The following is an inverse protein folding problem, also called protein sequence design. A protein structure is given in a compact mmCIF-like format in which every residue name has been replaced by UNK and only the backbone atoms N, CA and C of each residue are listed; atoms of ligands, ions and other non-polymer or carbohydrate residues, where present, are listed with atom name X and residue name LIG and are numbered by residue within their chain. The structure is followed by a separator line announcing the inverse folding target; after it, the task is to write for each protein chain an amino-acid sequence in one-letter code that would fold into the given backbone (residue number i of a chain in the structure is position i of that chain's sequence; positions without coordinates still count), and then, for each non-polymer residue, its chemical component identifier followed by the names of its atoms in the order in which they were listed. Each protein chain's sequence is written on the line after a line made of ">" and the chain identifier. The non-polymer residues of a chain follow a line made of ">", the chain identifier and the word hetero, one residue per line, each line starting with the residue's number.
data_IF_762188702106
#
_entry.id   IF_762188702106
#
_cell.length_a   1.000
_cell.length_b   1.000
_cell.length_c   1.000
_cell.angle_alpha   90.00
_cell.angle_beta   90.00
_cell.angle_gamma   90.00
#
_symmetry.space_group_name_H-M   'P 1'
#
loop_
_entity.id
_entity.type
_entity.pdbx_description
1 polymer ?
#
# COMPACT_ATOMS: atom_id res chain seq x y z
N UNK A 1 23.04 35.44 -5.79
CA UNK A 1 22.83 35.06 -7.12
C UNK A 1 22.34 33.71 -7.22
N UNK A 2 21.92 32.56 -6.34
CA UNK A 2 21.17 31.36 -6.35
C UNK A 2 19.53 31.91 -5.90
N UNK A 3 19.22 32.62 -4.81
CA UNK A 3 18.01 33.10 -4.39
C UNK A 3 17.73 34.14 -5.63
N UNK A 4 18.25 35.20 -6.70
CA UNK A 4 17.90 35.89 -7.43
C UNK A 4 17.30 34.39 -8.96
N UNK A 5 18.21 33.58 -8.95
CA UNK A 5 17.46 32.63 -10.24
C UNK A 5 16.32 32.18 -9.15
N UNK A 6 15.99 31.36 -8.52
CA UNK A 6 14.57 31.21 -7.63
C UNK A 6 13.50 31.58 -8.10
N UNK A 7 13.66 33.03 -7.41
CA UNK A 7 13.08 34.17 -7.47
C UNK A 7 12.29 34.50 -9.11
N UNK A 8 14.04 34.43 -10.00
CA UNK A 8 13.01 35.65 -11.23
C UNK A 8 12.66 34.00 -12.10
N UNK A 9 13.38 32.96 -12.08
CA UNK A 9 12.32 31.53 -12.48
C UNK A 9 11.45 30.70 -11.88
N UNK A 10 10.03 31.83 -11.70
CA UNK A 10 8.68 31.81 -11.17
C UNK A 10 9.18 30.36 -9.92
N UNK A 11 9.69 30.85 -8.49
CA UNK A 11 9.99 29.91 -8.07
C UNK A 11 10.65 28.07 -7.80
N UNK A 12 11.77 28.32 -9.42
CA UNK A 12 12.19 26.61 -10.01
C UNK A 12 12.51 26.14 -8.45
N UNK A 13 12.02 24.83 -8.96
CA UNK A 13 12.42 23.52 -8.22
C UNK A 13 14.24 23.18 -8.15
N UNK A 14 14.75 22.22 -6.71
CA UNK A 14 16.36 22.06 -6.89
C UNK A 14 16.89 21.90 -7.99
N UNK A 15 16.31 21.17 -8.66
CA UNK A 15 17.01 20.35 -9.74
C UNK A 15 17.34 21.29 -10.63
N UNK A 16 16.30 22.22 -10.91
CA UNK A 16 16.55 23.82 -11.84
C UNK A 16 17.63 24.46 -11.55
N UNK A 17 17.78 24.50 -10.18
CA UNK A 17 18.91 25.51 -9.64
C UNK A 17 20.03 24.69 -9.70
N UNK A 18 20.05 23.68 -9.57
CA UNK A 18 21.36 22.82 -9.39
C UNK A 18 21.90 22.79 -10.84
N UNK A 19 21.03 22.29 -12.17
CA UNK A 19 21.47 22.79 -13.52
C UNK A 19 22.24 23.98 -13.44
N UNK A 20 21.68 25.27 -13.12
CA UNK A 20 22.41 26.21 -13.44
C UNK A 20 23.46 26.63 -12.58
N UNK A 21 23.73 25.93 -11.89
CA UNK A 21 24.82 26.46 -10.85
C UNK A 21 25.88 25.14 -11.34
N UNK A 22 25.53 24.13 -12.25
CA UNK A 22 26.61 23.41 -13.05
C UNK A 22 26.86 24.09 -14.27
N UNK A 23 25.97 24.73 -14.82
CA UNK A 23 26.27 25.15 -15.95
C UNK A 23 27.08 26.40 -16.17
N UNK A 24 26.90 27.63 -14.50
CA UNK A 24 27.73 28.04 -14.61
C UNK A 24 29.16 27.59 -14.02
N UNK A 25 29.47 27.23 -13.18
CA UNK A 25 30.73 26.16 -13.26
C UNK A 25 30.55 26.51 -11.36
N UNK A 26 30.10 26.63 -11.15
CA UNK A 26 30.04 27.43 -9.41
C UNK A 26 29.97 26.07 -8.67
N UNK A 27 31.37 26.20 -7.92
CA UNK A 27 31.29 24.77 -6.84
C UNK A 27 31.44 25.15 -5.36
N UNK A 28 30.28 24.60 -4.57
CA UNK A 28 30.68 24.96 -3.11
C UNK A 28 30.60 23.29 -2.56
N UNK A 29 31.03 23.00 -1.20
CA UNK A 29 30.84 22.48 -0.38
C UNK A 29 29.49 22.42 0.27
N UNK A 30 28.65 21.33 -0.01
CA UNK A 30 27.07 21.82 0.52
C UNK A 30 26.41 21.89 0.09
N UNK A 31 26.40 22.48 -1.31
CA UNK A 31 25.64 23.55 -2.49
C UNK A 31 24.18 22.58 -2.00
N UNK A 32 24.04 21.47 -2.00
CA UNK A 32 22.79 20.76 -2.28
C UNK A 32 21.72 21.04 -0.76
N UNK A 33 22.59 20.93 0.28
CA UNK A 33 21.47 21.14 0.99
C UNK A 33 21.19 22.93 1.39
N UNK A 34 22.02 23.79 0.87
CA UNK A 34 21.91 24.84 1.13
C UNK A 34 20.29 25.28 0.12
N UNK A 35 20.53 24.71 -1.20
CA UNK A 35 19.71 25.00 -2.06
C UNK A 35 18.08 24.38 -1.42
N UNK A 36 18.69 23.46 -1.14
CA UNK A 36 17.38 22.79 -0.22
C UNK A 36 16.61 23.55 1.02
N UNK A 37 17.68 24.21 1.84
CA UNK A 37 17.20 25.13 2.25
C UNK A 37 16.57 26.31 2.22
N UNK A 38 17.07 27.09 1.13
CA UNK A 38 16.56 28.03 -0.13
C UNK A 38 15.43 27.84 -0.07
N UNK A 39 15.02 26.60 -0.55
CA UNK A 39 13.86 26.37 -1.21
C UNK A 39 12.65 26.20 -0.42
N UNK A 40 13.08 25.81 1.09
CA UNK A 40 12.33 25.59 2.42
C UNK A 40 11.96 26.72 2.95
N UNK A 41 12.80 27.37 2.92
CA UNK A 41 12.75 29.33 3.70
C UNK A 41 12.29 30.64 3.17
N UNK A 42 11.89 29.73 1.88
CA UNK A 42 11.10 30.71 0.05
C UNK A 42 9.39 30.86 0.73
N UNK A 43 9.05 32.06 1.51
CA UNK A 43 7.67 31.88 2.07
C UNK A 43 6.54 31.06 0.76
N UNK A 44 6.87 31.97 -0.62
CA UNK A 44 6.06 31.61 -1.75
C UNK A 44 6.37 30.36 -1.90
N UNK A 45 6.68 29.35 -1.93
CA UNK A 45 7.10 27.81 -1.82
C UNK A 45 6.80 27.12 -0.66
N UNK A 46 6.72 28.08 0.33
CA UNK A 46 5.77 27.26 1.41
C UNK A 46 4.44 27.08 1.62
N UNK A 47 3.87 28.75 1.01
CA UNK A 47 2.37 29.06 1.03
C UNK A 47 1.91 27.93 -0.23
N UNK A 48 2.69 27.70 -1.15
CA UNK A 48 2.20 27.06 -2.16
C UNK A 48 2.25 25.24 -1.92
N UNK A 49 2.94 24.78 -1.01
CA UNK A 49 2.99 23.43 -0.89
C UNK A 49 2.09 23.16 0.00
N UNK A 50 1.65 24.25 1.39
CA UNK A 50 0.74 24.34 2.09
C UNK A 50 -0.72 24.17 1.34
N UNK A 51 -1.14 25.23 0.40
CA UNK A 51 -1.84 24.89 -0.60
C UNK A 51 -1.85 23.58 -1.27
N UNK A 52 -1.28 23.04 -1.74
CA UNK A 52 -1.34 22.27 -2.69
C UNK A 52 -1.16 20.61 -1.21
N UNK A 53 -1.14 20.72 -0.21
CA UNK A 53 -1.31 19.24 0.02
C UNK A 53 -2.18 18.84 0.27
N UNK A 54 -2.08 17.51 -0.28
CA UNK A 54 -3.57 16.80 -0.32
C UNK A 54 -4.12 16.21 0.65
N UNK A 55 -5.11 16.44 1.19
CA UNK A 55 -5.45 15.40 2.29
C UNK A 55 -5.57 14.34 1.58
N UNK A 56 -4.85 13.66 2.59
CA UNK A 56 -4.56 12.13 2.33
C UNK A 56 -5.50 11.93 2.89
N UNK A 57 -7.08 11.24 2.06
CA UNK A 57 -7.93 10.50 2.79
C UNK A 57 -7.76 9.17 3.62
N UNK A 58 -8.21 8.83 4.86
CA UNK A 58 -8.02 7.76 5.70
C UNK A 58 -8.23 6.72 4.71
N UNK A 59 -7.41 5.79 4.93
CA UNK A 59 -6.90 4.21 4.00
C UNK A 59 -8.05 3.44 4.82
N UNK A 60 -8.95 3.49 3.49
CA UNK A 60 -10.64 2.48 3.83
C UNK A 60 -9.90 0.67 3.64
N UNK A 61 -10.08 0.21 5.17
CA UNK A 61 -9.45 -1.08 4.49
C UNK A 61 -10.41 -1.84 3.99
N UNK A 62 -10.20 -2.47 2.95
CA UNK A 62 -10.56 -3.89 2.16
C UNK A 62 -10.11 -4.76 2.94
N UNK A 63 -11.24 -5.77 3.78
CA UNK A 63 -10.96 -7.04 4.98
C UNK A 63 -12.03 -7.91 4.22
N UNK A 64 -11.46 -9.28 3.76
CA UNK A 64 -11.80 -10.04 2.89
C UNK A 64 -12.46 -11.36 3.89
N UNK A 65 -13.56 -11.67 3.99
CA UNK A 65 -14.07 -12.75 4.74
C UNK A 65 -13.24 -14.19 4.69
N UNK A 66 -12.39 -14.48 3.86
CA UNK A 66 -11.12 -15.46 3.65
C UNK A 66 -10.87 -15.85 2.70
N UNK A 67 -10.49 -17.24 2.37
CA UNK A 67 -9.50 -17.38 1.16
C UNK A 67 -10.46 -17.26 0.18
N UNK A 68 -10.33 -16.95 -1.30
CA UNK A 68 -11.05 -17.25 -2.46
C UNK A 68 -12.26 -16.23 -2.71
N UNK A 69 -12.15 -15.20 -1.51
CA UNK A 69 -13.42 -14.45 -1.40
C UNK A 69 -13.01 -13.24 -2.32
N UNK A 70 -11.61 -12.64 -2.81
CA UNK A 70 -11.52 -11.76 -3.69
C UNK A 70 -9.75 -11.76 -4.24
N UNK A 71 -10.30 -12.32 -5.93
CA UNK A 71 -8.95 -12.13 -6.40
C UNK A 71 -8.62 -10.97 -7.14
N UNK A 72 -7.72 -10.51 -7.43
CA UNK A 72 -6.40 -8.96 -8.03
C UNK A 72 -6.21 -9.53 -9.11
N UNK A 73 -6.11 -8.91 -10.05
CA UNK A 73 -6.03 -9.32 -11.62
C UNK A 73 -5.17 -7.80 -12.37
N UNK A 74 -3.97 -7.90 -12.58
CA UNK A 74 -2.81 -6.71 -13.12
C UNK A 74 -2.32 -7.08 -14.27
N UNK A 75 -1.80 -6.61 -15.47
CA UNK A 75 -1.10 -6.58 -16.41
C UNK A 75 -0.26 -5.69 -16.80
N UNK A 76 1.20 -6.12 -16.72
CA UNK A 76 2.29 -5.28 -16.87
C UNK A 76 3.01 -5.33 -18.18
N UNK A 77 3.64 -4.78 -18.77
CA UNK A 77 4.69 -4.75 -19.49
C UNK A 77 6.01 -5.23 -19.04
N UNK A 78 6.80 -6.26 -20.24
CA UNK A 78 8.16 -6.84 -20.30
C UNK A 78 8.61 -5.03 -20.97
N UNK A 79 9.72 -4.86 -20.57
CA UNK A 79 10.90 -4.14 -20.98
C UNK A 79 11.21 -4.85 -22.94
N UNK A 80 11.52 -3.72 -23.82
CA UNK A 80 11.93 -5.10 -24.72
C UNK A 80 12.51 -5.81 -24.89
N UNK A 81 13.86 -5.51 -24.45
CA UNK A 81 14.74 -6.95 -24.40
C UNK A 81 14.34 -7.91 -23.34
N UNK A 82 13.86 -7.92 -22.70
CA UNK A 82 13.01 -9.35 -22.14
C UNK A 82 12.11 -9.95 -22.88
N UNK A 83 11.59 -8.75 -23.64
CA UNK A 83 10.34 -9.46 -24.66
C UNK A 83 11.07 -10.03 -25.44
N UNK A 84 12.04 -9.35 -25.86
CA UNK A 84 12.67 -9.95 -27.51
C UNK A 84 13.28 -11.14 -27.32
N UNK A 85 13.72 -11.48 -26.05
CA UNK A 85 14.65 -12.67 -25.69
C UNK A 85 13.52 -13.69 -25.13
N UNK A 86 12.44 -13.25 -24.80
CA UNK A 86 11.52 -14.54 -24.17
C UNK A 86 10.36 -14.81 -25.20
N UNK A 87 9.62 -13.91 -25.98
CA UNK A 87 9.20 -14.06 -26.68
C UNK A 87 7.70 -13.85 -26.20
N UNK A 88 7.91 -13.58 -25.15
CA UNK A 88 6.09 -12.60 -23.93
C UNK A 88 6.59 -11.02 -24.22
N UNK A 89 5.52 -10.53 -23.72
CA UNK A 89 5.16 -9.30 -24.33
C UNK A 89 4.37 -8.30 -22.77
N UNK A 90 4.32 -9.12 -21.74
CA UNK A 90 3.35 -9.23 -20.83
C UNK A 90 3.22 -10.27 -19.75
N UNK A 91 2.64 -9.78 -18.54
CA UNK A 91 2.61 -10.93 -16.96
C UNK A 91 1.49 -10.48 -16.87
N UNK A 92 0.35 -11.43 -16.45
CA UNK A 92 -0.64 -11.23 -15.67
C UNK A 92 -0.91 -11.32 -14.29
N UNK A 93 -0.45 -10.97 -13.21
CA UNK A 93 -0.71 -11.41 -12.17
C UNK A 93 -2.02 -11.55 -11.70
N UNK A 94 -2.13 -12.55 -10.69
CA UNK A 94 -3.37 -12.95 -10.38
C UNK A 94 -2.67 -13.02 -8.83
N UNK A 95 -3.36 -12.41 -7.57
CA UNK A 95 -3.38 -12.86 -6.44
C UNK A 95 -4.55 -12.78 -5.55
N UNK A 96 -5.16 -13.59 -4.58
CA UNK A 96 -6.01 -14.14 -3.38
C UNK A 96 -5.82 -12.98 -2.89
N UNK A 97 -6.43 -11.82 -2.51
CA UNK A 97 -6.45 -10.85 -1.90
C UNK A 97 -6.33 -10.80 -0.51
N UNK A 98 -6.73 -12.32 0.60
CA UNK A 98 -7.00 -12.54 1.41
C UNK A 98 -5.76 -13.14 1.47
N UNK A 99 -5.26 -14.39 1.04
CA UNK A 99 -3.93 -15.33 1.56
C UNK A 99 -2.79 -14.79 1.28
N UNK A 100 -2.93 -14.22 -0.25
CA UNK A 100 -1.63 -13.71 -0.79
C UNK A 100 -1.32 -14.86 -1.82
N UNK A 101 -1.61 -15.76 -1.69
CA UNK A 101 -1.06 -16.50 -2.95
C UNK A 101 -1.34 -16.38 -3.98
N UNK A 102 -0.32 -16.47 -4.92
CA UNK A 102 -0.07 -15.71 -6.21
C UNK A 102 0.10 -16.62 -7.34
N UNK A 103 -0.22 -16.40 -8.87
CA UNK A 103 0.14 -17.11 -9.83
C UNK A 103 0.42 -15.67 -10.83
N UNK A 104 1.70 -15.79 -11.29
CA UNK A 104 2.04 -14.98 -12.88
C UNK A 104 1.63 -15.84 -14.02
N UNK A 105 1.19 -15.40 -15.09
CA UNK A 105 1.29 -15.71 -16.27
C UNK A 105 1.78 -14.72 -17.69
N UNK A 106 2.59 -15.59 -18.09
CA UNK A 106 3.15 -14.71 -19.62
C UNK A 106 2.67 -14.70 -20.71
N UNK A 107 2.23 -13.97 -21.01
CA UNK A 107 1.63 -13.39 -22.19
C UNK A 107 2.27 -13.10 -23.99
N UNK A 108 2.10 -12.98 -24.97
CA UNK A 108 2.09 -12.70 -25.54
C UNK A 108 1.72 -11.51 -26.26
N UNK A 109 0.45 -11.68 -25.70
CA UNK A 109 -0.61 -10.01 -26.25
C UNK A 109 -1.38 -10.16 -25.14
N UNK A 110 -2.12 -8.85 -25.21
CA UNK A 110 -3.20 -8.55 -24.65
C UNK A 110 -4.44 -8.08 -24.29
N UNK A 111 -4.97 -9.15 -25.36
CA UNK A 111 -6.26 -9.90 -25.78
C UNK A 111 -7.15 -10.32 -24.85
N UNK A 112 -8.48 -9.72 -25.00
CA UNK A 112 -9.72 -10.11 -24.17
C UNK A 112 -9.57 -11.94 -23.78
N UNK A 113 -9.10 -12.57 -25.06
CA UNK A 113 -9.32 -14.08 -25.00
C UNK A 113 -7.72 -14.49 -24.47
N UNK A 114 -6.99 -14.16 -24.90
CA UNK A 114 -5.50 -14.64 -23.86
C UNK A 114 -5.81 -14.47 -22.27
N UNK A 115 -6.37 -13.27 -21.68
CA UNK A 115 -6.29 -12.71 -20.11
C UNK A 115 -7.40 -13.59 -19.91
N UNK A 116 -8.58 -13.88 -20.32
CA UNK A 116 -9.53 -14.60 -20.22
C UNK A 116 -9.05 -16.01 -19.52
N UNK A 117 -8.14 -16.76 -20.84
CA UNK A 117 -7.87 -18.30 -20.54
C UNK A 117 -7.05 -18.29 -19.46
N UNK A 118 -6.07 -17.39 -19.27
CA UNK A 118 -4.93 -17.46 -18.04
C UNK A 118 -6.01 -17.75 -16.59
N UNK A 119 -7.19 -16.40 -16.72
CA UNK A 119 -7.97 -16.18 -15.25
C UNK A 119 -9.13 -17.57 -15.31
N UNK A 120 -9.62 -17.88 -16.52
CA UNK A 120 -10.11 -19.14 -16.15
C UNK A 120 -9.29 -20.72 -15.62
N UNK A 121 -8.33 -21.05 -16.06
CA UNK A 121 -7.22 -21.40 -15.83
C UNK A 121 -6.97 -21.59 -14.44
N UNK A 122 -6.71 -20.02 -14.19
CA UNK A 122 -6.39 -19.57 -12.87
C UNK A 122 -7.39 -20.38 -11.83
N UNK A 123 -8.99 -20.19 -12.04
CA UNK A 123 -10.33 -20.31 -11.23
C UNK A 123 -10.33 -22.00 -11.42
N UNK A 124 -10.06 -22.77 -12.37
CA UNK A 124 -9.77 -23.50 -12.52
C UNK A 124 -8.86 -24.54 -11.22
N UNK A 125 -8.02 -24.05 -11.57
CA UNK A 125 -6.62 -24.98 -10.42
C UNK A 125 -6.89 -24.22 -9.34
N UNK A 126 -7.41 -22.95 -8.80
CA UNK A 126 -7.24 -22.68 -6.88
C UNK A 126 -8.86 -22.22 -6.51
N UNK A 127 -9.86 -22.66 -8.00
CA UNK A 127 -11.14 -22.26 -7.10
C UNK A 127 -11.81 -21.37 -7.44
N UNK A 128 -13.09 -20.71 -7.30
CA UNK A 128 -13.91 -19.63 -7.92
C UNK A 128 -13.76 -18.95 -6.54
N UNK A 129 -13.45 -17.25 -6.88
CA UNK A 129 -13.82 -16.06 -6.10
C UNK A 129 -15.35 -15.92 -6.35
N UNK A 130 -15.61 -15.09 -4.98
CA UNK A 130 -16.66 -14.22 -5.36
C UNK A 130 -16.75 -13.17 -5.79
N UNK A 131 -15.39 -12.67 -5.75
CA UNK A 131 -15.28 -11.26 -6.45
C UNK A 131 -13.98 -11.25 -7.16
N UNK A 132 -14.11 -10.70 -8.52
CA UNK A 132 -12.66 -10.81 -9.56
C UNK A 132 -12.30 -9.25 -9.67
N UNK A 133 -11.13 -8.62 -9.08
CA UNK A 133 -11.00 -7.22 -9.16
C UNK A 133 -10.08 -6.81 -9.99
N UNK A 134 -10.47 -6.42 -11.13
CA UNK A 134 -9.32 -5.79 -12.33
C UNK A 134 -8.99 -4.19 -12.45
N UNK A 135 -8.31 -3.77 -13.32
CA UNK A 135 -8.03 -2.33 -13.90
C UNK A 135 -8.93 -2.01 -14.41
N UNK A 136 -9.18 -0.71 -15.45
CA UNK A 136 -9.73 -0.17 -16.15
C UNK A 136 -9.29 -0.27 -17.51
N UNK A 137 -8.46 -1.51 -17.51
CA UNK A 137 -7.61 -1.82 -19.20
C UNK A 137 -9.08 -2.76 -19.91
N UNK A 138 -8.68 -2.43 -21.37
CA UNK A 138 -9.67 -2.41 -22.21
C UNK A 138 -9.67 -4.51 -22.12
N UNK A 139 -8.47 -4.83 -21.96
CA UNK A 139 -8.27 -6.28 -21.62
C UNK A 139 -9.29 -7.04 -20.44
N UNK A 140 -9.41 -5.89 -19.61
CA UNK A 140 -10.29 -6.55 -18.67
C UNK A 140 -11.85 -5.95 -18.66
N UNK A 141 -12.16 -4.48 -19.45
CA UNK A 141 -13.18 -4.21 -19.29
C UNK A 141 -13.54 -4.22 -20.61
N UNK A 142 -14.52 -5.66 -20.72
CA UNK A 142 -14.90 -5.85 -21.90
C UNK A 142 -15.67 -6.91 -21.81
N UNK A 143 -16.71 -7.14 -23.30
CA UNK A 143 -18.29 -7.95 -22.88
C UNK A 143 -17.57 -9.35 -22.43
N UNK A 144 -16.87 -10.36 -22.67
CA UNK A 144 -16.25 -11.53 -23.10
C UNK A 144 -16.12 -11.68 -21.54
N UNK A 145 -14.98 -10.76 -20.36
CA UNK A 145 -15.24 -11.12 -19.54
C UNK A 145 -15.73 -10.90 -18.52
N UNK A 146 -16.77 -10.31 -18.62
CA UNK A 146 -18.12 -9.90 -17.40
C UNK A 146 -19.00 -10.86 -18.40
N UNK A 147 -19.47 -11.25 -19.07
CA UNK A 147 -20.21 -12.66 -19.69
C UNK A 147 -19.32 -13.96 -18.95
N UNK A 148 -18.08 -13.84 -18.63
CA UNK A 148 -17.68 -15.09 -17.92
C UNK A 148 -17.97 -15.00 -16.73
N UNK A 149 -17.99 -14.31 -15.99
CA UNK A 149 -18.03 -13.44 -15.01
C UNK A 149 -19.91 -13.70 -13.76
N UNK A 150 -20.30 -13.39 -15.38
CA UNK A 150 -21.75 -13.72 -14.84
C UNK A 150 -22.25 -15.11 -14.80
N UNK A 151 -21.37 -15.96 -15.87
CA UNK A 151 -22.27 -17.23 -16.18
C UNK A 151 -21.50 -18.12 -15.04
N UNK A 152 -20.91 -17.32 -14.27
CA UNK A 152 -19.52 -18.16 -13.12
C UNK A 152 -20.26 -17.26 -11.62
N UNK A 153 -20.96 -16.82 -11.38
CA UNK A 153 -21.43 -16.17 -10.58
C UNK A 153 -20.57 -15.51 -9.61
N UNK A 154 -19.65 -14.71 -10.57
CA UNK A 154 -18.45 -14.02 -10.23
C UNK A 154 -18.54 -12.73 -10.08
N UNK A 155 -18.91 -11.62 -8.53
CA UNK A 155 -18.57 -10.34 -9.27
C UNK A 155 -17.75 -9.54 -9.76
N UNK A 156 -17.55 -8.84 -11.07
CA UNK A 156 -16.25 -8.24 -11.28
C UNK A 156 -16.97 -6.94 -10.61
N UNK A 157 -15.43 -6.30 -10.50
CA UNK A 157 -15.09 -5.22 -9.85
C UNK A 157 -13.96 -4.64 -10.66
N UNK A 158 -13.99 -3.35 -11.13
CA UNK A 158 -13.47 -2.54 -11.39
C UNK A 158 -12.84 -1.22 -10.70
N UNK A 159 -11.48 -1.36 -10.34
CA UNK A 159 -10.78 -0.21 -9.92
C UNK A 159 -11.07 1.08 -10.17
N UNK A 160 -11.36 1.52 -9.03
CA UNK A 160 -11.58 3.22 -9.43
C UNK A 160 -10.53 3.88 -10.26
N UNK A 161 -10.55 4.45 -11.04
CA UNK A 161 -9.60 5.38 -11.61
C UNK A 161 -8.96 6.46 -10.30
N UNK A 162 -7.71 6.66 -10.28
CA UNK A 162 -6.94 7.08 -9.27
C UNK A 162 -6.88 6.88 -7.67
N UNK A 163 -7.81 5.74 -7.44
CA UNK A 163 -7.42 5.58 -6.27
C UNK A 163 -6.32 3.83 -5.75
N UNK A 164 -5.36 4.44 -5.93
CA UNK A 164 -4.63 2.84 -5.45
C UNK A 164 -4.55 2.84 -4.33
N UNK A 165 -4.75 3.04 -3.34
CA UNK A 165 -5.44 2.06 -2.35
C UNK A 165 -5.95 0.45 -2.15
N UNK A 166 -6.61 0.29 -3.45
CA UNK A 166 -7.79 -0.79 -3.54
C UNK A 166 -6.68 -1.83 -4.14
N UNK A 167 -5.25 -1.80 -5.18
CA UNK A 167 -4.27 -2.34 -5.32
C UNK A 167 -3.85 -2.83 -4.53
N UNK A 168 -2.99 -2.02 -3.71
CA UNK A 168 -1.88 -1.71 -2.81
C UNK A 168 -1.35 -3.43 -2.33
N UNK A 169 -2.01 -4.02 -2.68
CA UNK A 169 -1.62 -5.74 -2.39
C UNK A 169 -0.70 -6.19 -3.79
N UNK A 170 -1.75 -6.19 -4.97
CA UNK A 170 -1.20 -6.40 -6.11
C UNK A 170 0.00 -5.57 -6.64
N UNK A 171 0.02 -4.53 -6.65
CA UNK A 171 0.87 -3.54 -6.37
C UNK A 171 2.31 -3.64 -5.08
N UNK A 172 2.64 -4.40 -4.56
CA UNK A 172 3.50 -4.62 -3.87
C UNK A 172 4.26 -5.59 -4.04
N UNK A 173 3.42 -7.41 -4.53
CA UNK A 173 3.97 -8.01 -5.10
C UNK A 173 4.75 -8.03 -6.48
N UNK A 174 3.67 -6.84 -7.04
CA UNK A 174 4.22 -6.85 -8.58
C UNK A 174 5.71 -6.23 -8.80
N UNK A 175 5.39 -5.33 -7.29
CA UNK A 175 7.22 -4.30 -7.35
C UNK A 175 8.44 -5.94 -7.11
N UNK A 176 7.76 -7.16 -6.42
CA UNK A 176 8.68 -7.94 -5.77
C UNK A 176 8.80 -9.25 -7.11
N UNK A 177 8.16 -9.18 -7.66
CA UNK A 177 8.17 -9.96 -8.92
C UNK A 177 8.99 -9.64 -10.46
N UNK A 178 8.58 -7.88 -9.95
CA UNK A 178 9.32 -7.33 -11.18
C UNK A 178 10.66 -7.60 -10.82
N UNK A 179 10.77 -7.22 -10.02
CA UNK A 179 12.36 -6.74 -9.14
C UNK A 179 13.29 -7.65 -9.47
N UNK A 180 12.41 -9.78 -9.53
CA UNK A 180 13.15 -10.84 -9.51
C UNK A 180 13.60 -11.00 -10.88
N UNK A 181 12.69 -10.85 -11.57
CA UNK A 181 12.73 -11.12 -12.80
C UNK A 181 14.08 -10.47 -13.64
N UNK A 182 14.17 -9.24 -13.07
CA UNK A 182 15.16 -8.26 -13.81
C UNK A 182 16.50 -8.51 -13.15
N UNK A 183 16.40 -9.17 -11.61
CA UNK A 183 17.23 -9.40 -11.43
C UNK A 183 18.06 -10.44 -12.17
N UNK A 184 17.44 -11.29 -12.13
CA UNK A 184 17.83 -12.98 -13.12
C UNK A 184 18.20 -12.43 -14.15
N UNK A 185 17.29 -11.76 -14.96
CA UNK A 185 17.75 -11.29 -16.55
C UNK A 185 19.46 -10.55 -16.46
N UNK A 186 19.70 -9.50 -15.42
CA UNK A 186 20.75 -8.87 -15.17
C UNK A 186 21.84 -10.08 -15.23
N UNK A 187 22.10 -11.09 -13.96
CA UNK A 187 22.88 -11.64 -13.44
C UNK A 187 23.06 -12.76 -15.20
N UNK A 188 22.13 -13.53 -15.57
CA UNK A 188 22.89 -14.03 -16.93
C UNK A 188 21.78 -13.50 -17.79
N UNK A 189 22.30 -12.37 -18.87
CA UNK A 189 21.22 -12.28 -20.33
C UNK A 189 21.36 -13.34 -21.09
N UNK A 190 22.71 -13.94 -21.60
CA UNK A 190 22.35 -15.16 -22.25
C UNK A 190 21.52 -16.37 -22.31
N UNK A 191 21.41 -17.23 -21.29
CA UNK A 191 20.55 -17.90 -20.89
C UNK A 191 19.30 -17.41 -20.05
N UNK A 192 19.11 -16.77 -20.04
CA UNK A 192 17.48 -16.16 -19.41
C UNK A 192 16.57 -16.75 -19.31
N UNK A 193 15.81 -17.47 -19.08
CA UNK A 193 14.68 -18.21 -19.35
C UNK A 193 13.19 -17.65 -18.08
N UNK A 194 12.41 -16.71 -19.38
CA UNK A 194 11.03 -16.05 -18.45
C UNK A 194 10.33 -16.85 -17.66
N UNK A 195 10.19 -18.00 -18.49
CA UNK A 195 8.94 -18.71 -17.43
C UNK A 195 9.70 -19.43 -16.34
N UNK A 196 10.97 -20.21 -16.17
CA UNK A 196 11.84 -20.38 -15.17
C UNK A 196 11.93 -19.31 -13.64
N UNK A 197 12.38 -18.40 -14.21
CA UNK A 197 12.67 -17.22 -13.42
C UNK A 197 11.05 -16.88 -12.74
N UNK A 198 9.95 -16.69 -13.49
CA UNK A 198 8.34 -16.60 -12.65
C UNK A 198 8.00 -17.67 -11.96
N UNK A 199 8.22 -18.76 -12.35
CA UNK A 199 7.69 -20.10 -11.63
C UNK A 199 8.78 -20.34 -10.60
N UNK A 200 10.05 -19.78 -10.27
CA UNK A 200 10.78 -19.65 -9.16
C UNK A 200 10.57 -18.47 -8.28
N UNK A 201 10.34 -17.38 -8.69
CA UNK A 201 9.56 -16.17 -7.72
C UNK A 201 8.01 -16.46 -7.31
N UNK A 202 7.38 -17.12 -7.81
CA UNK A 202 5.88 -17.39 -7.57
C UNK A 202 6.22 -18.41 -6.58
N UNK A 203 7.39 -19.48 -6.76
CA UNK A 203 7.79 -20.75 -5.99
C UNK A 203 7.70 -19.72 -4.20
N UNK A 204 8.78 -19.04 -4.26
CA UNK A 204 9.61 -17.69 -3.39
C UNK A 204 8.48 -17.32 -2.50
N UNK A 205 7.90 -16.45 -3.43
CA UNK A 205 6.84 -15.73 -2.91
C UNK A 205 5.40 -16.57 -2.11
N UNK A 206 5.60 -17.74 -2.74
CA UNK A 206 4.13 -18.16 -1.94
C UNK A 206 4.46 -19.09 -0.83
N UNK A 207 6.08 -19.08 -0.69
CA UNK A 207 6.23 -20.08 0.44
C UNK A 207 6.92 -19.36 1.35
N UNK A 208 7.21 -18.08 1.32
CA UNK A 208 7.31 -16.83 2.48
C UNK A 208 6.20 -16.47 3.34
N UNK A 209 6.59 -16.17 4.55
CA UNK A 209 5.87 -15.58 5.10
C UNK A 209 5.53 -14.20 5.10
N UNK A 210 4.22 -13.80 4.43
CA UNK A 210 3.37 -12.67 4.50
C UNK A 210 3.53 -11.77 5.24
N UNK A 211 3.83 -10.40 5.33
CA UNK A 211 3.74 -9.43 6.59
C UNK A 211 2.54 -9.58 7.20
N UNK A 212 1.46 -9.15 6.28
CA UNK A 212 0.20 -8.54 6.49
C UNK A 212 -0.42 -9.53 7.10
N UNK A 213 -0.28 -10.87 6.86
CA UNK A 213 -1.45 -12.03 7.43
C UNK A 213 -0.20 -12.29 8.52
N UNK A 214 1.00 -12.58 8.98
CA UNK A 214 1.66 -13.38 9.42
C UNK A 214 1.89 -15.10 9.01
N UNK A 215 1.28 -15.24 7.69
CA UNK A 215 1.19 -16.77 7.32
C UNK A 215 1.93 -17.02 6.08
N UNK A 216 2.09 -17.96 5.66
CA UNK A 216 2.67 -18.53 4.49
C UNK A 216 1.36 -18.84 3.58
N UNK A 217 1.66 -18.19 2.19
CA UNK A 217 0.27 -18.25 1.31
C UNK A 217 -0.24 -19.25 1.07
N UNK A 218 1.24 -20.75 0.94
CA UNK A 218 0.64 -21.71 0.57
C UNK A 218 0.40 -22.71 1.37
N UNK A 219 0.17 -22.39 3.01
CA UNK A 219 -0.07 -23.17 4.14
C UNK A 219 -2.09 -22.60 4.59
N UNK A 220 -1.92 -21.19 4.11
CA UNK A 220 -3.30 -20.81 4.19
C UNK A 220 -4.18 -20.79 2.86
N UNK A 221 -3.92 -21.06 1.72
CA UNK A 221 -4.47 -20.86 0.44
C UNK A 221 -5.87 -21.53 0.81
N UNK A 222 -6.59 -22.56 1.40
CA UNK A 222 -7.71 -23.31 1.42
C UNK A 222 -7.90 -23.30 2.51
N UNK A 223 -7.69 -22.29 3.66
CA UNK A 223 -7.82 -22.35 4.70
C UNK A 223 -9.65 -22.42 4.96
N UNK A 224 -9.84 -23.38 5.78
CA UNK A 224 -11.18 -23.39 6.50
C UNK A 224 -11.44 -23.08 8.30
N UNK A 225 -10.61 -22.88 8.62
CA UNK A 225 -10.00 -22.69 9.99
C UNK A 225 -10.87 -20.90 10.09
N UNK A 226 -12.12 -21.17 10.87
CA UNK A 226 -12.81 -19.88 10.81
C UNK A 226 -11.86 -19.06 12.06
N UNK A 227 -11.71 -19.73 13.22
CA UNK A 227 -10.76 -18.74 14.45
C UNK A 227 -9.62 -18.05 13.72
N UNK A 228 -8.73 -19.09 12.58
CA UNK A 228 -7.67 -18.68 12.43
C UNK A 228 -7.75 -17.64 11.39
N UNK A 229 -9.01 -17.56 10.50
CA UNK A 229 -9.22 -16.50 9.75
C UNK A 229 -9.61 -15.61 10.28
N UNK A 230 -10.71 -15.50 11.45
CA UNK A 230 -10.80 -14.57 12.44
C UNK A 230 -9.46 -13.25 12.88
N UNK A 231 -8.25 -14.39 13.39
CA UNK A 231 -7.05 -13.85 13.97
C UNK A 231 -6.18 -13.00 12.29
N UNK A 232 -6.46 -13.82 11.56
CA UNK A 232 -5.56 -12.82 10.27
C UNK A 232 -6.63 -11.83 9.96
N UNK A 233 -7.74 -11.64 9.52
CA UNK A 233 -8.54 -10.73 9.48
C UNK A 233 -7.94 -9.18 10.33
N UNK A 234 -8.34 -9.98 12.07
CA UNK A 234 -7.69 -8.48 12.94
C UNK A 234 -6.72 -7.84 13.16
N UNK A 235 -5.55 -9.21 12.36
CA UNK A 235 -4.15 -8.72 12.14
C UNK A 235 -4.12 -7.37 11.26
N UNK A 236 -4.71 -7.98 10.43
CA UNK A 236 -5.01 -6.80 9.06
C UNK A 236 -5.76 -5.36 9.64
N UNK A 237 -6.64 -5.94 10.43
CA UNK A 237 -7.22 -4.62 11.13
C UNK A 237 -6.30 -3.54 11.60
N UNK A 238 -5.25 -4.25 12.75
CA UNK A 238 -4.45 -3.47 13.35
C UNK A 238 -3.12 -2.96 12.80
N UNK A 239 -2.60 -3.70 10.99
CA UNK A 239 -1.94 -2.74 10.34
C UNK A 239 -2.63 -1.39 9.94
N UNK A 240 -3.75 -1.60 9.92
CA UNK A 240 -4.41 -0.45 8.85
C UNK A 240 -4.34 0.44 9.78
N UNK A 241 -4.89 0.56 10.82
CA UNK A 241 -5.45 1.41 12.14
C UNK A 241 -3.78 1.84 12.18
N UNK A 242 -2.97 1.35 12.45
CA UNK A 242 -1.51 1.86 13.13
C UNK A 242 -0.56 2.51 11.78
N UNK A 243 -1.12 1.99 10.31
CA UNK A 243 -1.08 3.69 9.26
C UNK A 243 -1.58 4.43 9.48
N UNK A 244 -3.20 4.39 9.68
CA UNK A 244 -3.86 5.78 9.92
C UNK A 244 -3.58 6.51 11.16
N UNK A 245 -3.29 5.98 11.84
CA UNK A 245 -2.73 7.04 12.80
C UNK A 245 -1.46 7.60 13.38
N UNK A 246 -0.43 6.31 12.25
CA UNK A 246 0.67 7.79 12.21
C UNK A 246 0.63 8.73 11.04
N UNK A 247 -0.23 8.06 10.59
CA UNK A 247 -0.50 9.36 9.41
C UNK A 247 -1.62 10.75 10.22
N UNK A 248 -2.06 10.49 11.15
CA UNK A 248 -2.96 11.29 12.09
C UNK A 248 -2.06 12.17 13.03
N UNK A 249 -1.06 11.74 13.80
CA UNK A 249 0.29 11.76 14.25
C UNK A 249 1.11 12.81 13.35
N UNK A 250 1.89 12.60 12.16
CA UNK A 250 2.51 13.40 11.18
C UNK A 250 1.18 14.25 11.17
N UNK A 251 0.31 14.46 10.70
CA UNK A 251 -0.12 15.66 11.03
C UNK A 251 -0.50 16.22 11.98
N UNK A 252 -0.88 15.95 13.24
CA UNK A 252 -0.80 16.50 14.81
C UNK A 252 0.47 17.12 14.63
N UNK A 253 1.52 16.50 14.71
CA UNK A 253 2.81 17.22 15.57
C UNK A 253 3.12 17.99 14.28
N UNK A 254 2.94 18.34 13.10
CA UNK A 254 3.16 19.61 12.21
C UNK A 254 1.97 20.63 12.48
N UNK A 255 0.78 20.12 13.25
CA UNK A 255 0.27 21.16 13.68
C UNK A 255 0.25 22.01 15.27
N UNK A 256 1.09 21.02 16.20
CA UNK A 256 1.27 21.59 17.10
C UNK A 256 2.52 22.37 17.24
N UNK A 257 3.39 22.10 16.22
CA UNK A 257 4.53 23.10 15.79
C UNK A 257 3.93 24.35 15.59
N UNK A 258 2.92 24.43 14.97
CA UNK A 258 2.45 25.75 14.47
C UNK A 258 1.48 26.28 15.58
N UNK A 259 0.87 25.76 16.12
CA UNK A 259 0.46 26.30 17.19
C UNK A 259 1.23 26.68 18.02
N UNK A 260 2.21 25.97 18.63
CA UNK A 260 3.71 26.32 20.09
C UNK A 260 4.27 27.28 19.48
N UNK A 261 3.99 27.41 18.00
CA UNK A 261 4.70 29.08 17.51
C UNK A 261 3.85 30.11 17.79
N UNK A 262 2.70 30.22 18.06
CA UNK A 262 1.69 31.16 17.20
C UNK A 262 1.21 31.29 18.72
N UNK A 263 1.52 30.65 20.00
CA UNK A 263 1.32 30.51 21.32
C UNK A 263 2.54 31.85 21.99
N UNK A 264 3.51 31.83 20.80
CA UNK A 264 4.62 32.52 21.41
C UNK A 264 5.15 33.78 21.00
N UNK A 265 3.92 34.11 20.25
CA UNK A 265 4.45 35.39 19.43
C UNK A 265 2.81 36.21 19.41
N UNK A 266 2.20 36.11 20.65
CA UNK A 266 1.17 37.15 20.83
C UNK A 266 -0.09 36.89 21.43
N UNK A 267 -0.46 37.11 22.55
CA UNK A 267 -1.93 37.33 23.10
C UNK A 267 -3.28 37.90 22.56
N UNK A 268 -3.45 36.78 21.48
CA UNK A 268 -4.56 36.75 20.44
C UNK A 268 -5.14 35.71 20.57
N UNK A 269 -6.46 34.94 21.61
CA UNK A 269 -6.90 33.86 20.98
C UNK A 269 -7.97 33.97 19.75
N UNK A 270 -7.62 33.40 19.04
CA UNK A 270 -8.23 33.48 17.92
C UNK A 270 -9.08 32.20 17.73
N UNK A 271 -10.58 32.32 18.55
CA UNK A 271 -11.88 31.68 19.35
C UNK A 271 -12.32 30.88 17.60
N UNK A 272 -12.02 29.88 16.89
CA UNK A 272 -12.67 28.94 15.57
C UNK A 272 -13.16 27.67 16.23
N UNK A 273 -14.42 28.24 16.22
CA UNK A 273 -15.19 27.39 16.61
C UNK A 273 -15.25 25.82 16.17
N UNK A 274 -14.87 25.33 14.61
CA UNK A 274 -14.26 24.26 14.32
C UNK A 274 -12.92 23.38 15.09
N UNK A 275 -12.18 24.62 15.47
CA UNK A 275 -11.04 24.37 16.66
C UNK A 275 -11.44 22.99 17.97
N UNK A 276 -13.11 23.11 18.58
CA UNK A 276 -13.25 22.76 19.93
C UNK A 276 -13.99 21.42 19.69
N UNK A 277 -14.37 21.14 18.13
CA UNK A 277 -15.14 19.81 18.19
C UNK A 277 -13.90 19.11 17.80
N UNK A 278 -12.63 19.26 17.47
CA UNK A 278 -11.82 18.17 16.88
C UNK A 278 -10.53 17.86 18.05
N UNK A 279 -10.35 19.43 19.19
CA UNK A 279 -10.20 18.85 20.67
C UNK A 279 -11.37 18.19 21.42
N UNK A 280 -12.47 17.89 21.28
CA UNK A 280 -13.97 17.27 21.89
C UNK A 280 -13.67 15.76 21.71
N UNK A 281 -13.49 15.75 20.34
CA UNK A 281 -13.26 14.01 19.68
C UNK A 281 -12.19 13.55 20.22
N UNK A 282 -10.86 14.52 20.35
CA UNK A 282 -9.49 13.64 20.71
C UNK A 282 -9.92 13.16 22.22
N UNK A 283 -9.95 14.37 23.10
CA UNK A 283 -10.43 13.59 24.55
C UNK A 283 -11.32 12.75 24.91
N UNK A 284 -12.06 12.49 23.98
CA UNK A 284 -13.33 10.93 24.14
C UNK A 284 -12.90 10.11 23.49
N UNK A 285 -11.93 10.13 22.44
CA UNK A 285 -10.97 9.24 21.65
C UNK A 285 -10.44 8.23 22.67
N UNK A 286 -9.14 9.21 23.59
CA UNK A 286 -8.24 9.33 24.35
C UNK A 286 -8.90 9.00 25.76
N UNK A 287 -9.84 9.15 25.99
CA UNK A 287 -10.81 8.84 27.36
C UNK A 287 -11.12 7.48 26.87
N UNK A 288 -12.12 7.20 25.59
CA UNK A 288 -12.53 5.38 25.48
C UNK A 288 -10.98 4.59 25.32
N UNK A 289 -9.80 5.07 24.68
CA UNK A 289 -8.90 4.49 24.97
C UNK A 289 -8.07 3.76 26.49
N UNK A 290 -7.89 4.95 27.46
CA UNK A 290 -7.87 4.58 28.63
C UNK A 290 -9.19 3.62 29.33
N UNK A 291 -10.28 3.66 29.08
CA UNK A 291 -11.51 3.09 29.72
C UNK A 291 -11.09 1.27 28.70
N UNK A 292 -10.82 1.08 27.66
CA UNK A 292 -10.63 0.11 26.90
C UNK A 292 -9.42 -0.82 27.66
N UNK A 293 -8.46 0.17 27.82
CA UNK A 293 -7.14 -0.51 28.22
C UNK A 293 -7.30 -1.23 30.10
N UNK A 294 -7.94 -0.23 30.43
CA UNK A 294 -8.59 -0.41 31.66
C UNK A 294 -9.50 -1.81 32.09
N UNK A 295 -10.45 -1.70 31.21
CA UNK A 295 -11.14 -3.05 31.50
C UNK A 295 -10.11 -4.28 30.69
N UNK A 296 -9.05 -4.29 29.96
CA UNK A 296 -8.44 -5.11 29.80
C UNK A 296 -7.33 -5.62 30.92
N UNK A 297 -6.88 -4.52 31.66
CA UNK A 297 -6.22 -4.94 32.54
C UNK A 297 -6.67 -5.22 33.95
N UNK A 298 -7.99 -4.74 34.16
CA UNK A 298 -9.06 -5.35 34.97
C UNK A 298 -9.38 -6.58 34.77
N UNK A 299 -9.29 -7.28 33.40
CA UNK A 299 -9.62 -9.08 33.18
C UNK A 299 -8.72 -9.59 33.80
N UNK A 300 -7.00 -9.03 33.21
CA UNK A 300 -6.13 -10.20 33.20
C UNK A 300 -5.70 -9.94 34.88
N UNK A 301 -6.41 -8.74 35.73
CA UNK A 301 -6.28 -9.02 36.99
C UNK A 301 -7.23 -10.19 37.70
N UNK A 302 -8.37 -9.80 37.42
CA UNK A 302 -9.57 -11.05 37.78
C UNK A 302 -9.03 -12.21 37.55
N UNK A 303 -7.90 -12.78 35.88
CA UNK A 303 -7.79 -13.79 35.91
C UNK A 303 -6.90 -14.65 36.67
N UNK A 304 -5.78 -13.72 36.87
CA UNK A 304 -4.58 -13.77 37.76
C UNK A 304 -5.23 -14.14 38.99
N UNK A 305 -6.27 -13.25 39.79
CA UNK A 305 -7.01 -14.02 40.76
C UNK A 305 -7.14 -15.04 40.86
N UNK A 306 -8.30 -15.40 40.42
CA UNK A 306 -8.96 -16.72 39.95
C UNK A 306 -7.74 -17.67 40.00
N UNK A 307 -6.49 -17.82 39.25
CA UNK A 307 -5.32 -18.70 39.10
C UNK A 307 -5.08 -19.08 40.61
N UNK A 308 -4.71 -17.50 41.52
CA UNK A 308 -4.09 -17.24 43.06
C UNK A 308 -4.95 -18.34 43.45
N UNK A 309 -6.51 -17.82 43.55
CA UNK A 309 -7.29 -18.38 44.36
C UNK A 309 -7.57 -19.93 44.14
N UNK A 310 -7.57 -20.34 43.38
CA UNK A 310 -7.47 -22.01 42.79
C UNK A 310 -6.20 -22.70 43.33
N UNK A 311 -5.19 -22.13 43.53
CA UNK A 311 -3.71 -22.87 44.20
C UNK A 311 -4.10 -22.46 45.73
N UNK A 312 -4.17 -21.59 46.57
CA UNK A 312 -4.58 -21.43 48.17
C UNK A 312 -5.88 -22.75 48.24
N UNK A 313 -6.38 -22.79 47.60
CA UNK A 313 -7.77 -23.93 48.03
C UNK A 313 -7.28 -25.18 47.66
N UNK A 314 -5.92 -25.11 47.75
CA UNK A 314 -5.05 -26.73 47.22
C UNK A 314 -3.99 -26.76 48.24
N UNK A 315 -3.89 -26.44 49.49
CA UNK A 315 -3.46 -26.29 50.18
C UNK A 315 -4.44 -26.26 51.75
#
# INVERSE_FOLDING_TARGET
>A
MVNNYHWNFNHCGRDAIVDYIKKEKWYWYGFFKDIENLIKECPQCDNAHQKFKKFKSKIKAIIDDGPHYRYICDLWYLSNDVATMSGYNYILDIIDHFTKWYQGYCLINKTSEEVLSCIDSYIQSFGKPIILQADNGLEFSNSLLNNYCINNDIKLIHGRVRHPQSQGAVESCHKEIKKYIYNKYFENKNDFNLLNALREITNIHNNKKHSTTNEIPRDIKDLNDKDLIIEIQERMKKIILKKNVNKDIININDFYVIDSSLLIKGNKIIKNKKKKKIVKQKFLYLYYLKQTMMKKLLLKLKRLWHVLMKEIHIL
#
